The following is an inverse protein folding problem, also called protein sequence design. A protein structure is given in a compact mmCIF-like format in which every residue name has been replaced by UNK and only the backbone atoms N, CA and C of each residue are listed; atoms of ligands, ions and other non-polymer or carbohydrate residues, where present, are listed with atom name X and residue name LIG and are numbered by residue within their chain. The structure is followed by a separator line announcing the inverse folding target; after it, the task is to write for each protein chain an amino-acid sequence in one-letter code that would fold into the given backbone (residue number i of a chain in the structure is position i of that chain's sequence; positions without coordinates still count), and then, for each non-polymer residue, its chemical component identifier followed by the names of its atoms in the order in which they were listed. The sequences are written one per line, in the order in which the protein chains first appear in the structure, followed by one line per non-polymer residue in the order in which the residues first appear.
data_IF_811653750603
#
_entry.id   IF_811653750603
#
_cell.length_a   1.000
_cell.length_b   1.000
_cell.length_c   1.000
_cell.angle_alpha   90.00
_cell.angle_beta   90.00
_cell.angle_gamma   90.00
#
_symmetry.space_group_name_H-M   'P 1'
#
loop_
_entity.id
_entity.type
_entity.pdbx_description
1 polymer ?
#
# COMPACT_ATOMS: atom_id res chain seq x y z
N UNK A 1 7.08 37.12 31.90
CA UNK A 1 6.36 36.65 31.10
C UNK A 1 7.38 35.91 29.76
N UNK A 2 7.54 36.42 29.11
CA UNK A 2 7.91 35.69 27.63
C UNK A 2 8.63 34.05 27.74
N UNK A 3 9.70 34.17 28.98
CA UNK A 3 9.84 33.03 28.87
C UNK A 3 9.57 32.21 29.62
N UNK A 4 8.24 32.26 30.19
CA UNK A 4 7.36 31.59 30.78
C UNK A 4 6.24 31.05 29.45
N UNK A 5 5.98 32.22 28.42
CA UNK A 5 5.13 31.76 27.35
C UNK A 5 5.69 30.60 26.79
N UNK A 6 7.57 30.70 26.33
CA UNK A 6 7.83 30.10 24.83
C UNK A 6 8.29 28.83 25.37
N UNK A 7 8.59 28.45 26.98
CA UNK A 7 8.69 27.26 27.50
C UNK A 7 7.51 26.31 27.34
N UNK A 8 6.28 27.01 27.44
CA UNK A 8 4.93 26.34 27.67
C UNK A 8 4.82 26.10 26.06
N UNK A 9 5.47 26.86 25.25
CA UNK A 9 4.69 26.60 23.74
C UNK A 9 5.88 25.55 22.95
N UNK A 10 7.46 25.87 23.48
CA UNK A 10 8.13 24.81 23.05
C UNK A 10 7.75 23.20 23.61
N UNK A 11 7.57 23.19 25.10
CA UNK A 11 7.06 22.07 25.31
C UNK A 11 5.92 21.28 24.71
N UNK A 12 4.93 22.49 24.45
CA UNK A 12 3.74 21.48 23.96
C UNK A 12 4.03 21.09 22.01
N UNK A 13 4.91 22.23 21.38
CA UNK A 13 5.32 21.62 20.25
C UNK A 13 6.21 20.40 20.52
N UNK A 14 6.57 19.88 21.33
CA UNK A 14 7.39 18.58 21.11
C UNK A 14 6.46 17.81 21.37
N UNK A 15 5.44 17.78 22.95
CA UNK A 15 4.50 16.69 23.09
C UNK A 15 3.71 16.88 21.72
N UNK A 16 3.31 17.34 20.69
CA UNK A 16 2.41 17.54 19.38
C UNK A 16 3.53 16.37 18.57
N UNK A 17 4.90 16.56 18.67
CA UNK A 17 5.71 15.90 17.46
C UNK A 17 5.95 14.80 18.54
N UNK A 18 6.10 14.38 19.42
CA UNK A 18 6.39 13.16 20.19
C UNK A 18 4.89 12.22 19.67
N UNK A 19 3.64 13.06 20.03
CA UNK A 19 2.38 12.08 19.72
C UNK A 19 2.61 11.91 18.46
N UNK A 20 3.02 12.60 17.33
CA UNK A 20 2.96 12.26 15.86
C UNK A 20 3.74 11.03 15.31
N UNK A 21 5.47 11.20 15.79
CA UNK A 21 5.88 10.28 15.17
C UNK A 21 5.24 8.80 15.86
N UNK A 22 4.74 8.77 17.41
CA UNK A 22 4.83 7.47 17.91
C UNK A 22 3.07 6.87 17.21
N UNK A 23 2.18 7.58 16.80
CA UNK A 23 1.08 7.36 16.07
C UNK A 23 1.72 7.03 14.28
N UNK A 24 2.66 7.49 13.43
CA UNK A 24 3.04 7.27 12.62
C UNK A 24 4.26 6.03 12.67
N UNK A 25 4.78 5.78 14.03
CA UNK A 25 5.40 4.11 14.08
C UNK A 25 4.69 3.15 14.19
N UNK A 26 3.52 3.09 14.98
CA UNK A 26 1.88 2.40 15.08
C UNK A 26 1.70 2.34 14.22
N UNK A 27 1.45 3.09 13.05
CA UNK A 27 0.78 2.79 11.56
C UNK A 27 1.87 2.19 10.88
N UNK A 28 2.94 2.22 10.82
CA UNK A 28 3.95 2.07 9.98
C UNK A 28 4.79 0.27 10.24
N UNK A 29 4.27 -0.15 11.67
CA UNK A 29 4.64 -1.43 11.88
C UNK A 29 3.05 -1.90 12.01
N UNK A 30 1.63 -1.40 12.07
CA UNK A 30 0.50 -2.22 11.30
C UNK A 30 0.98 -2.56 9.62
N UNK A 31 1.84 -1.62 8.91
CA UNK A 31 1.58 -1.74 7.49
C UNK A 31 2.81 -2.78 7.34
N UNK A 32 3.86 -2.68 7.47
CA UNK A 32 4.50 -4.02 8.04
C UNK A 32 3.97 -5.31 8.09
N UNK A 33 2.99 -5.65 9.33
CA UNK A 33 2.74 -6.95 9.29
C UNK A 33 1.65 -7.02 8.18
N UNK A 34 0.82 -6.16 7.83
CA UNK A 34 0.37 -6.19 6.87
C UNK A 34 0.90 -7.10 5.42
N UNK A 35 1.91 -6.41 4.95
CA UNK A 35 2.49 -6.94 3.94
C UNK A 35 3.20 -8.02 4.32
N UNK A 36 3.71 -8.28 5.16
CA UNK A 36 4.32 -9.75 5.88
C UNK A 36 2.95 -10.78 5.61
N UNK A 37 1.88 -10.45 5.81
CA UNK A 37 0.57 -11.51 5.73
C UNK A 37 0.47 -11.75 4.27
N UNK A 38 0.58 -10.32 3.48
CA UNK A 38 0.32 -10.38 2.12
C UNK A 38 1.33 -11.42 1.31
N UNK A 39 2.49 -10.84 1.62
CA UNK A 39 3.45 -12.04 1.30
C UNK A 39 3.50 -13.40 1.66
N UNK A 40 3.04 -13.75 2.36
CA UNK A 40 3.37 -15.07 2.59
C UNK A 40 1.35 -16.34 2.17
N UNK A 41 0.88 -15.19 2.02
CA UNK A 41 -0.82 -16.14 1.37
C UNK A 41 -0.79 -16.65 0.50
N UNK A 42 -1.02 -17.64 0.23
CA UNK A 42 -0.67 -18.76 -0.81
C UNK A 42 -2.01 -18.52 -2.21
N UNK A 43 -2.71 -17.31 -1.85
CA UNK A 43 -3.61 -16.61 -2.78
C UNK A 43 -3.04 -15.62 -3.65
N UNK A 44 -3.53 -15.47 -4.84
CA UNK A 44 -2.51 -14.56 -5.85
C UNK A 44 -3.32 -13.36 -5.19
N UNK A 45 -3.05 -12.19 -5.09
CA UNK A 45 -3.60 -11.01 -4.46
C UNK A 45 -3.09 -9.99 -5.93
N UNK A 46 -3.63 -9.38 -6.37
CA UNK A 46 -3.47 -8.48 -7.38
C UNK A 46 -4.99 -6.85 -6.77
N UNK A 47 -3.96 -5.52 -6.56
CA UNK A 47 -4.69 -4.06 -6.75
C UNK A 47 -4.13 -3.92 -7.86
N UNK A 48 -5.56 -3.03 -8.31
CA UNK A 48 -5.15 -2.46 -9.91
C UNK A 48 -5.81 -0.54 -9.22
N UNK A 49 -5.31 0.15 -9.78
CA UNK A 49 -5.59 1.70 -9.91
C UNK A 49 -6.82 1.96 -10.83
N UNK A 50 -7.52 2.80 -10.94
CA UNK A 50 -8.62 3.06 -11.49
C UNK A 50 -8.60 2.86 -13.14
N UNK A 51 -7.12 3.17 -13.55
CA UNK A 51 -6.72 3.06 -14.99
C UNK A 51 -6.70 1.57 -15.48
N UNK A 52 -6.82 0.42 -14.73
CA UNK A 52 -6.55 -0.81 -14.31
C UNK A 52 -5.02 -1.47 -14.66
N UNK A 53 -4.25 -0.78 -14.06
CA UNK A 53 -2.70 -0.86 -14.06
C UNK A 53 -2.68 -1.55 -12.88
N UNK A 54 -1.79 -2.65 -13.16
CA UNK A 54 -1.05 -2.94 -11.34
C UNK A 54 -0.27 -2.33 -10.64
N UNK A 55 -0.85 -1.81 -9.25
CA UNK A 55 -0.22 -1.26 -8.15
C UNK A 55 0.37 -2.03 -7.30
N UNK A 56 -0.18 -3.20 -6.98
CA UNK A 56 0.27 -3.90 -5.88
C UNK A 56 0.27 -5.59 -6.21
N UNK A 57 0.82 -6.64 -6.25
CA UNK A 57 0.74 -7.74 -6.51
C UNK A 57 1.29 -8.65 -5.46
N UNK A 58 1.03 -9.53 -4.69
CA UNK A 58 1.61 -10.56 -3.63
C UNK A 58 2.63 -11.60 -4.63
N UNK A 59 3.52 -12.03 -3.56
CA UNK A 59 4.73 -13.01 -4.03
C UNK A 59 3.90 -13.94 -4.71
N UNK A 60 2.79 -14.56 -4.36
CA UNK A 60 2.42 -15.89 -5.64
C UNK A 60 2.06 -16.03 -6.55
N UNK A 61 2.57 -14.74 -7.31
CA UNK A 61 2.41 -14.38 -8.84
C UNK A 61 3.50 -15.20 -9.33
N UNK A 62 4.91 -15.50 -8.73
CA UNK A 62 5.48 -16.06 -9.43
C UNK A 62 5.52 -17.72 -9.55
N UNK A 63 4.41 -18.02 -8.61
CA UNK A 63 3.80 -19.51 -8.59
C UNK A 63 2.64 -19.58 -9.70
N UNK A 64 2.22 -18.88 -9.52
CA UNK A 64 0.58 -18.95 -10.73
C UNK A 64 0.90 -18.02 -12.03
N UNK A 65 2.12 -16.94 -12.45
CA UNK A 65 2.06 -16.56 -13.46
C UNK A 65 3.15 -16.51 -13.84
N UNK A 66 4.43 -16.98 -13.44
CA UNK A 66 5.46 -17.26 -13.94
C UNK A 66 6.40 -15.86 -13.79
N UNK A 67 5.93 -14.98 -13.41
CA UNK A 67 6.47 -13.72 -13.27
C UNK A 67 7.09 -12.87 -12.23
N UNK A 68 8.17 -12.40 -11.85
CA UNK A 68 8.42 -11.47 -10.58
C UNK A 68 6.89 -10.43 -10.56
N UNK A 69 7.52 -10.26 -9.23
CA UNK A 69 6.31 -8.94 -8.72
C UNK A 69 6.46 -7.44 -8.87
N UNK A 70 7.81 -7.27 -9.35
CA UNK A 70 8.37 -6.20 -10.10
C UNK A 70 8.28 -6.09 -11.16
N UNK A 71 7.94 -7.23 -12.05
CA UNK A 71 7.35 -6.99 -13.68
C UNK A 71 6.01 -6.65 -13.86
N UNK A 72 5.16 -7.42 -12.68
CA UNK A 72 3.50 -7.39 -12.99
C UNK A 72 3.56 -5.64 -12.61
N UNK A 73 4.48 -5.55 -11.43
CA UNK A 73 3.77 -3.78 -11.13
C UNK A 73 3.68 -2.47 -12.46
N UNK A 74 2.80 -1.99 -12.53
CA UNK A 74 3.26 -0.78 -13.53
C UNK A 74 2.43 -1.54 -14.80
N UNK A 75 2.19 -2.72 -15.09
CA UNK A 75 1.42 -3.75 -16.08
C UNK A 75 -0.11 -3.36 -16.49
N UNK A 76 -0.41 -3.01 -17.34
CA UNK A 76 -2.25 -2.97 -17.62
C UNK A 76 -2.59 -4.42 -17.38
N UNK A 77 -3.35 -4.93 -16.60
CA UNK A 77 -4.32 -5.69 -16.33
C UNK A 77 -5.00 -6.11 -18.02
N UNK A 78 -5.58 -5.31 -18.55
CA UNK A 78 -5.76 -5.78 -19.60
C UNK A 78 -5.17 -6.37 -20.99
N UNK A 79 -3.72 -6.53 -19.81
CA UNK A 79 -2.85 -7.59 -21.31
C UNK A 79 -2.22 -8.62 -20.49
N UNK A 80 -2.73 -8.67 -19.29
CA UNK A 80 -2.73 -10.35 -18.58
C UNK A 80 -3.52 -11.00 -18.49
N UNK A 81 -5.12 -10.69 -18.64
CA UNK A 81 -6.17 -11.03 -19.08
C UNK A 81 -6.71 -11.42 -20.41
N UNK A 82 -7.39 -12.58 -20.49
CA UNK A 82 -7.84 -12.52 -22.12
C UNK A 82 -9.29 -11.71 -22.62
N UNK A 83 -8.78 -11.42 -23.79
CA UNK A 83 -9.87 -10.28 -24.19
C UNK A 83 -11.08 -10.74 -23.66
N UNK A 84 -11.84 -11.70 -23.93
CA UNK A 84 -13.03 -12.01 -23.40
C UNK A 84 -13.63 -11.30 -22.13
N UNK A 85 -12.33 -11.18 -21.69
CA UNK A 85 -12.64 -10.71 -20.08
C UNK A 85 -12.75 -9.17 -19.68
N UNK A 86 -12.39 -8.16 -20.92
CA UNK A 86 -12.16 -6.75 -20.95
C UNK A 86 -13.47 -6.07 -20.25
N UNK A 87 -14.74 -6.99 -21.59
CA UNK A 87 -15.38 -6.14 -20.61
C UNK A 87 -16.11 -6.36 -19.02
N UNK A 88 -16.16 -7.26 -18.15
CA UNK A 88 -16.11 -7.56 -17.07
C UNK A 88 -14.77 -6.78 -16.21
N UNK A 89 -13.74 -6.59 -17.07
CA UNK A 89 -12.90 -5.83 -15.81
C UNK A 89 -13.07 -4.33 -16.41
N UNK A 90 -13.68 -3.97 -17.78
CA UNK A 90 -14.01 -2.47 -17.26
C UNK A 90 -14.94 -2.20 -16.52
N UNK A 91 -16.02 -3.19 -16.22
CA UNK A 91 -17.24 -3.06 -15.27
C UNK A 91 -16.45 -2.79 -13.56
N UNK A 92 -15.52 -3.43 -13.40
CA UNK A 92 -14.71 -3.34 -11.87
C UNK A 92 -14.19 -1.85 -11.80
N UNK A 93 -13.57 -1.73 -12.81
CA UNK A 93 -13.16 -0.38 -13.32
C UNK A 93 -13.69 0.86 -12.84
N UNK A 94 -14.83 0.83 -12.94
CA UNK A 94 -15.56 2.17 -12.61
C UNK A 94 -15.99 2.81 -11.68
#
# INVERSE_FOLDING_TARGET
LKRAANRKSASASRARKKTFVEEMSIENDRMRRNAQILALLPDLIVALCRRGTVSYVSGACEAFLQKRSEEMRGMSMFDLVTPECHGALSLLLR
#
